data_IF_489696683338
#
_entry.id   IF_489696683338
#
_cell.length_a   1.000
_cell.length_b   1.000
_cell.length_c   1.000
_cell.angle_alpha   90.00
_cell.angle_beta   90.00
_cell.angle_gamma   90.00
#
_symmetry.space_group_name_H-M   'P 1'
#
loop_
_entity.id
_entity.type
_entity.pdbx_description
1 polymer ?
#
# COMPACT_ATOMS: atom_id res chain seq x y z
N UNK A 1 0.79 2.58 -12.39
CA UNK A 1 1.84 2.70 -11.31
C UNK A 1 2.41 1.23 -10.59
N UNK A 2 3.19 1.48 -9.80
CA UNK A 2 3.67 0.54 -8.80
C UNK A 2 2.27 0.58 -7.77
N UNK A 3 1.60 0.08 -7.39
CA UNK A 3 1.09 -0.77 -6.18
C UNK A 3 1.62 -1.37 -4.87
N UNK A 4 0.86 -0.84 -4.02
CA UNK A 4 1.00 -1.52 -2.70
C UNK A 4 1.38 -0.74 -1.33
N UNK A 5 1.84 -1.00 -0.18
CA UNK A 5 2.01 -0.03 1.46
C UNK A 5 3.26 0.42 1.07
N UNK A 6 3.10 1.47 1.27
CA UNK A 6 4.73 2.20 1.65
C UNK A 6 5.27 1.87 0.44
N UNK A 7 5.40 1.97 -0.71
CA UNK A 7 6.33 1.61 -2.02
C UNK A 7 7.16 2.34 -2.63
N UNK A 8 6.64 3.49 -1.75
CA UNK A 8 8.31 4.78 -2.19
C UNK A 8 9.62 4.05 -1.14
N UNK A 9 9.24 2.96 -0.39
CA UNK A 9 10.61 2.21 -0.05
C UNK A 9 11.19 1.56 -1.31
N UNK A 10 9.76 0.61 -1.81
CA UNK A 10 10.38 -0.66 -3.03
C UNK A 10 11.27 0.25 -3.88
N UNK A 11 10.57 1.67 -4.72
CA UNK A 11 11.16 2.27 -5.78
C UNK A 11 12.84 2.67 -5.38
N UNK A 12 12.79 3.29 -4.16
CA UNK A 12 14.05 3.87 -3.85
C UNK A 12 15.00 2.49 -4.26
N UNK A 13 14.54 1.54 -3.72
CA UNK A 13 15.79 -0.08 -3.41
C UNK A 13 15.70 -0.33 -5.35
N UNK A 14 14.57 -0.22 -5.80
CA UNK A 14 14.81 -0.45 -7.09
C UNK A 14 15.73 0.64 -8.03
N UNK A 15 15.35 1.80 -8.00
CA UNK A 15 16.27 2.83 -8.37
C UNK A 15 17.92 2.35 -8.27
N UNK A 16 18.01 2.25 -6.93
CA UNK A 16 19.46 2.25 -6.37
C UNK A 16 20.38 0.77 -7.05
N UNK A 17 19.48 -0.53 -7.57
CA UNK A 17 19.53 -1.82 -7.72
C UNK A 17 19.72 -2.46 -8.72
N UNK A 18 18.48 -1.87 -9.23
CA UNK A 18 17.97 -2.45 -10.43
C UNK A 18 17.07 -1.33 -11.38
N UNK A 19 18.19 -0.86 -11.53
CA UNK A 19 17.76 0.48 -12.23
C UNK A 19 16.78 0.72 -13.48
N UNK A 20 17.48 -0.26 -14.67
CA UNK A 20 16.18 -1.02 -15.44
C UNK A 20 15.32 -1.30 -15.38
N UNK A 21 14.75 -2.20 -14.08
CA UNK A 21 13.33 -2.68 -13.48
C UNK A 21 12.79 -1.31 -13.06
N UNK A 22 13.51 -0.57 -12.73
CA UNK A 22 12.37 0.79 -11.78
C UNK A 22 11.96 1.59 -13.33
N UNK A 23 12.77 1.85 -14.23
CA UNK A 23 12.19 2.38 -15.03
C UNK A 23 11.29 2.03 -15.90
N UNK A 24 10.70 1.08 -15.69
CA UNK A 24 9.53 0.18 -16.30
C UNK A 24 8.42 0.63 -15.79
N UNK A 25 8.65 0.99 -14.41
CA UNK A 25 7.03 1.39 -13.46
C UNK A 25 7.12 3.00 -14.32
N UNK A 26 5.79 3.01 -14.35
CA UNK A 26 5.03 4.31 -14.41
C UNK A 26 5.45 5.39 -13.20
N UNK A 27 5.64 6.65 -13.40
CA UNK A 27 6.33 7.82 -12.52
C UNK A 27 4.93 7.36 -11.01
N UNK A 28 3.40 7.40 -11.28
CA UNK A 28 2.73 7.69 -10.47
C UNK A 28 2.81 6.26 -10.06
N UNK A 29 1.97 6.47 -8.53
CA UNK A 29 2.31 5.43 -7.53
C UNK A 29 0.59 5.38 -6.98
N UNK A 30 0.53 3.62 -6.17
CA UNK A 30 -1.29 3.49 -5.92
C UNK A 30 -0.21 3.48 -4.62
N UNK A 31 -0.64 4.49 -3.68
CA UNK A 31 -0.55 3.53 -2.04
C UNK A 31 -1.02 3.97 -1.30
N UNK A 32 -1.56 1.95 -0.40
CA UNK A 32 -2.54 1.69 0.16
C UNK A 32 -2.38 2.40 1.23
N UNK A 33 -0.83 3.44 2.08
CA UNK A 33 -0.49 3.70 3.11
C UNK A 33 -0.86 4.93 2.87
N UNK A 34 -1.24 5.62 2.39
CA UNK A 34 -1.81 7.30 2.17
C UNK A 34 -3.21 6.96 2.17
N UNK A 35 -3.93 5.67 2.21
CA UNK A 35 -5.08 6.22 2.60
C UNK A 35 -5.34 5.35 4.06
N UNK A 36 -4.40 5.25 4.38
CA UNK A 36 -4.20 4.81 6.00
C UNK A 36 -3.63 6.03 7.00
N UNK A 37 -2.41 6.94 6.12
CA UNK A 37 -2.60 7.64 6.74
C UNK A 37 -3.79 8.98 7.10
N UNK A 38 -4.28 9.46 5.65
CA UNK A 38 -5.70 9.89 5.95
C UNK A 38 -6.27 9.42 6.88
N UNK A 39 -7.12 8.15 7.11
CA UNK A 39 -8.01 7.50 7.61
C UNK A 39 -7.56 7.70 8.85
N UNK A 40 -6.14 7.80 9.38
CA UNK A 40 -6.23 8.34 10.56
C UNK A 40 -5.82 9.78 11.49
N UNK A 41 -5.99 10.40 10.16
CA UNK A 41 -5.93 11.78 10.41
C UNK A 41 -7.54 12.30 10.19
N UNK A 42 -8.56 11.75 9.41
CA UNK A 42 -9.49 12.35 9.15
C UNK A 42 -11.28 11.78 9.46
N UNK A 43 -11.03 9.92 9.90
CA UNK A 43 -11.58 9.42 10.64
C UNK A 43 -10.92 8.01 11.33
N UNK A 44 -10.33 9.05 12.36
CA UNK A 44 -9.67 7.32 13.54
C UNK A 44 -10.47 6.68 14.16
N UNK A 45 -11.66 6.28 13.79
CA UNK A 45 -12.89 5.68 14.10
C UNK A 45 -12.83 4.82 13.44
N UNK A 46 -12.61 4.80 12.02
CA UNK A 46 -12.42 3.88 11.01
C UNK A 46 -11.03 3.42 10.98
N UNK A 47 -10.58 3.34 11.35
CA UNK A 47 -9.01 2.74 11.03
C UNK A 47 -8.97 1.18 11.35
N UNK A 48 -8.81 0.98 10.68
CA UNK A 48 -8.76 -0.99 10.46
C UNK A 48 -7.49 -1.42 11.26
N UNK A 49 -8.35 -2.25 12.39
CA UNK A 49 -7.55 -2.53 13.30
C UNK A 49 -7.71 -4.02 12.83
N UNK A 50 -6.13 -5.09 11.99
CA UNK A 50 -5.90 -5.58 11.33
C UNK A 50 -4.48 -6.32 11.55
N UNK A 51 -4.80 -7.50 12.38
CA UNK A 51 -3.86 -8.33 13.04
C UNK A 51 -3.14 -8.91 11.58
N UNK A 52 -2.16 -8.29 11.11
CA UNK A 52 -1.35 -9.15 10.14
C UNK A 52 -0.60 -10.15 10.63
N UNK A 53 -0.85 -11.28 9.81
CA UNK A 53 -0.22 -12.12 10.53
C UNK A 53 1.36 -12.14 9.42
N UNK A 54 2.25 -12.01 10.47
CA UNK A 54 3.67 -11.60 9.84
C UNK A 54 4.23 -12.81 9.27
N UNK A 55 3.48 -13.54 8.58
CA UNK A 55 4.30 -14.29 7.70
C UNK A 55 5.92 -13.89 6.95
N UNK A 56 5.57 -13.17 6.75
CA UNK A 56 6.69 -12.39 5.69
C UNK A 56 6.58 -12.70 4.28
N UNK A 57 5.96 -13.51 3.87
CA UNK A 57 5.99 -13.65 2.47
C UNK A 57 5.16 -12.89 1.42
N UNK A 58 6.07 -12.46 0.76
CA UNK A 58 5.67 -11.48 -0.67
C UNK A 58 4.16 -11.70 -0.93
N UNK A 59 3.81 -12.67 -1.27
CA UNK A 59 2.27 -13.05 -1.53
C UNK A 59 1.03 -12.75 -0.62
N UNK A 60 1.34 -12.92 0.65
CA UNK A 60 0.95 -12.26 2.07
C UNK A 60 0.37 -11.13 2.03
N UNK A 61 2.19 -10.37 1.66
CA UNK A 61 1.33 -9.29 1.89
C UNK A 61 1.05 -8.11 0.46
N UNK A 62 1.11 -9.29 -0.47
CA UNK A 62 0.22 -8.36 -1.45
C UNK A 62 -1.39 -8.55 -1.30
N UNK A 63 -1.03 -10.16 -0.70
CA UNK A 63 -3.13 -10.19 -0.20
C UNK A 63 -3.14 -9.14 0.60
N UNK A 64 -2.69 -8.82 1.91
CA UNK A 64 -3.11 -8.17 2.97
C UNK A 64 -3.43 -6.35 2.30
N UNK A 65 -2.67 -5.92 1.47
CA UNK A 65 -2.63 -5.05 0.51
C UNK A 65 -3.57 -4.68 0.13
N UNK A 66 -4.01 -5.84 -0.81
CA UNK A 66 -5.59 -5.68 -1.12
C UNK A 66 -6.78 -5.66 -0.53
N UNK A 67 -6.49 -6.35 0.36
CA UNK A 67 -7.80 -6.58 1.95
C UNK A 67 -7.85 -5.15 2.13
N UNK A 68 -6.78 -4.24 2.60
CA UNK A 68 -6.54 -3.45 3.21
C UNK A 68 -7.37 -2.10 2.60
N UNK A 69 -6.83 -1.88 1.09
CA UNK A 69 -7.83 -1.12 -0.14
C UNK A 69 -9.32 -1.44 -0.50
N UNK A 70 -9.84 -2.64 -0.56
CA UNK A 70 -10.75 -2.95 -0.42
C UNK A 70 -11.96 -2.53 1.20
N UNK A 71 -11.07 -2.48 2.60
CA UNK A 71 -11.83 -1.94 3.70
C UNK A 71 -11.76 -0.24 3.75
N UNK A 72 -10.62 0.19 2.66
CA UNK A 72 -11.14 1.86 3.09
C UNK A 72 -11.89 2.09 1.47
N UNK A 73 -12.20 1.14 0.41
CA UNK A 73 -12.94 1.61 -0.15
C UNK A 73 -14.24 1.77 0.18
N UNK A 74 -14.94 0.52 1.15
CA UNK A 74 -16.15 -0.03 1.38
C UNK A 74 -16.47 1.04 2.44
N UNK A 75 -15.71 1.47 3.66
CA UNK A 75 -15.68 2.39 4.90
C UNK A 75 -15.75 3.36 4.81
N UNK A 76 -14.85 4.01 4.14
CA UNK A 76 -14.05 5.69 3.61
C UNK A 76 -14.11 6.17 2.68
N UNK A 77 -14.16 5.47 1.40
CA UNK A 77 -14.47 6.35 0.57
C UNK A 77 -15.71 6.31 -0.19
N UNK A 78 -16.78 5.60 0.54
CA UNK A 78 -17.99 4.94 -0.15
C UNK A 78 -18.40 5.11 -1.68
N UNK A 79 -17.23 4.28 -2.35
CA UNK A 79 -17.40 4.14 -3.89
C UNK A 79 -17.99 2.82 -3.70
#
# INVERSE_FOLDING_TARGET
PMCGNSICQDRRFLARYMPTLEMFFHYRHLDVSTLKELTARWAPEKKMVYMKESSHLAMDDIKDSIAELKYYRENILAI
#
